data_IF_860005262877
#
_entry.id   IF_860005262877
#
_cell.length_a   1.000
_cell.length_b   1.000
_cell.length_c   1.000
_cell.angle_alpha   90.00
_cell.angle_beta   90.00
_cell.angle_gamma   90.00
#
_symmetry.space_group_name_H-M   'P 1'
#
loop_
_entity.id
_entity.type
_entity.pdbx_description
1 polymer ?
#
# COMPACT_ATOMS: atom_id res chain seq x y z
N UNK A 1 -12.68 -13.05 8.65
CA UNK A 1 -12.62 -11.82 8.08
C UNK A 1 -13.63 -12.65 6.88
N UNK A 2 -14.42 -11.65 6.65
CA UNK A 2 -15.64 -11.91 5.13
C UNK A 2 -15.19 -12.17 3.74
N UNK A 3 -15.52 -12.64 3.23
CA UNK A 3 -15.31 -13.08 1.35
C UNK A 3 -14.58 -11.98 0.99
N UNK A 4 -14.04 -11.86 0.25
CA UNK A 4 -13.64 -10.41 -0.12
C UNK A 4 -14.42 -10.25 -1.83
N UNK A 5 -14.74 -9.32 -2.06
CA UNK A 5 -16.08 -9.17 -2.80
C UNK A 5 -14.86 -8.93 -4.14
N UNK A 6 -14.88 -9.84 -5.06
CA UNK A 6 -14.30 -9.75 -6.67
C UNK A 6 -14.61 -8.91 -7.86
N UNK A 7 -15.93 -8.26 -7.52
CA UNK A 7 -16.87 -7.39 -8.46
C UNK A 7 -15.98 -6.24 -8.81
N UNK A 8 -15.48 -5.92 -8.12
CA UNK A 8 -14.52 -4.48 -8.36
C UNK A 8 -13.55 -4.71 -9.66
N UNK A 9 -13.03 -5.61 -8.86
CA UNK A 9 -11.80 -6.16 -9.65
C UNK A 9 -12.21 -6.77 -10.93
N UNK A 10 -13.16 -7.76 -11.19
CA UNK A 10 -14.05 -7.93 -12.45
C UNK A 10 -14.64 -6.66 -13.44
N UNK A 11 -15.29 -5.75 -12.85
CA UNK A 11 -15.28 -4.61 -13.61
C UNK A 11 -14.37 -3.69 -14.26
N UNK A 12 -13.59 -3.68 -12.70
CA UNK A 12 -12.76 -2.16 -13.49
C UNK A 12 -10.99 -2.95 -13.70
N UNK A 13 -10.54 -3.95 -13.88
CA UNK A 13 -9.62 -4.84 -13.93
C UNK A 13 -9.80 -5.67 -15.51
N UNK A 14 -10.88 -6.25 -15.28
CA UNK A 14 -10.73 -7.47 -16.17
C UNK A 14 -10.64 -6.78 -17.73
N UNK A 15 -11.38 -5.47 -17.99
CA UNK A 15 -11.22 -5.54 -19.34
C UNK A 15 -9.77 -5.61 -20.04
N UNK A 16 -8.84 -4.91 -18.91
CA UNK A 16 -7.25 -4.44 -18.89
C UNK A 16 -6.64 -6.07 -19.21
N UNK A 17 -7.13 -6.98 -18.59
CA UNK A 17 -5.96 -7.99 -17.92
C UNK A 17 -7.03 -8.70 -19.49
N UNK A 18 -8.10 -8.69 -19.82
CA UNK A 18 -8.40 -9.49 -21.33
C UNK A 18 -7.65 -8.99 -22.51
N UNK A 19 -6.97 -7.69 -22.22
CA UNK A 19 -5.68 -7.07 -23.11
C UNK A 19 -4.41 -7.48 -22.53
N UNK A 20 -4.50 -8.39 -21.92
CA UNK A 20 -2.83 -9.04 -21.69
C UNK A 20 -1.55 -7.59 -20.60
N UNK A 21 -2.86 -6.75 -20.22
CA UNK A 21 -2.45 -5.92 -19.08
C UNK A 21 -2.20 -6.50 -17.68
N UNK A 22 -1.34 -7.26 -17.59
CA UNK A 22 -1.75 -7.66 -16.08
C UNK A 22 -0.35 -7.30 -14.77
N UNK A 23 -0.10 -6.03 -15.53
CA UNK A 23 1.65 -5.16 -14.21
C UNK A 23 2.72 -6.26 -14.39
N UNK A 24 2.65 -7.04 -15.91
CA UNK A 24 3.72 -7.78 -15.81
C UNK A 24 5.27 -6.87 -15.70
N UNK A 25 6.37 -7.01 -14.93
CA UNK A 25 7.55 -6.43 -14.89
C UNK A 25 7.22 -4.86 -14.10
N UNK A 26 6.10 -4.67 -13.49
CA UNK A 26 6.21 -3.78 -12.78
C UNK A 26 6.32 -3.99 -11.33
N UNK A 27 7.33 -3.52 -10.26
CA UNK A 27 7.47 -3.70 -9.23
C UNK A 27 6.55 -2.71 -7.99
N UNK A 28 6.35 -2.92 -7.17
CA UNK A 28 5.69 -2.43 -6.26
C UNK A 28 6.14 -2.53 -4.63
N UNK A 29 6.16 -1.61 -3.90
CA UNK A 29 6.46 -1.41 -2.92
C UNK A 29 5.10 -1.63 -1.96
N UNK A 30 5.32 -2.13 -0.72
CA UNK A 30 4.04 -2.21 -0.38
C UNK A 30 4.47 -2.21 1.59
N UNK A 31 4.40 -0.78 1.83
CA UNK A 31 4.80 -0.72 3.43
C UNK A 31 3.34 -0.78 4.51
N UNK A 32 3.44 -1.85 4.79
CA UNK A 32 2.01 -2.27 5.96
C UNK A 32 2.32 -2.81 7.09
N UNK A 33 1.58 -3.96 7.37
CA UNK A 33 2.27 -5.12 8.56
C UNK A 33 2.58 -6.17 8.12
N UNK A 34 3.32 -6.32 6.87
CA UNK A 34 4.15 -7.81 6.83
C UNK A 34 3.02 -8.28 5.46
N UNK A 35 3.67 -9.16 5.00
CA UNK A 35 3.32 -10.32 3.92
C UNK A 35 2.84 -11.89 4.55
N UNK A 36 2.71 -12.91 4.35
CA UNK A 36 2.35 -13.69 4.40
C UNK A 36 2.43 -14.47 2.44
N UNK A 37 3.76 -15.57 2.69
CA UNK A 37 3.75 -15.82 1.35
C UNK A 37 3.40 -17.09 1.00
N UNK A 38 2.83 -17.88 2.68
CA UNK A 38 2.55 -19.27 2.32
C UNK A 38 0.82 -19.16 1.56
N UNK A 39 0.53 -17.83 1.66
CA UNK A 39 -0.77 -17.96 1.06
C UNK A 39 -1.38 -18.05 0.00
N UNK A 40 -1.81 -19.31 -1.08
CA UNK A 40 -2.16 -19.66 -2.17
C UNK A 40 -2.06 -18.63 -3.39
N UNK A 41 -3.26 -17.60 -2.98
CA UNK A 41 -2.98 -16.04 -3.53
C UNK A 41 -2.19 -15.27 -4.01
N UNK A 42 -0.59 -15.54 -3.53
CA UNK A 42 0.37 -15.10 -3.24
C UNK A 42 1.77 -15.42 -3.17
N UNK A 43 1.46 -16.70 -3.87
CA UNK A 43 2.42 -18.05 -4.53
C UNK A 43 3.60 -16.86 -5.60
N UNK A 44 4.72 -17.00 -5.24
CA UNK A 44 5.90 -15.81 -6.38
C UNK A 44 5.60 -14.65 -6.62
N UNK A 45 4.92 -14.00 -5.58
CA UNK A 45 4.53 -12.46 -5.75
C UNK A 45 5.32 -11.81 -5.34
N UNK A 46 6.15 -12.17 -4.06
CA UNK A 46 6.82 -11.34 -2.92
C UNK A 46 8.24 -11.07 -4.05
N UNK A 47 9.06 -10.46 -4.11
CA UNK A 47 10.49 -10.40 -4.73
C UNK A 47 11.62 -10.30 -3.51
N UNK A 48 11.09 -9.71 -2.54
CA UNK A 48 11.89 -8.94 -1.49
C UNK A 48 11.19 -8.67 -0.31
N UNK A 49 11.47 -8.82 1.20
CA UNK A 49 11.00 -8.09 2.19
C UNK A 49 11.62 -8.11 3.25
N UNK A 50 11.39 -6.67 3.61
CA UNK A 50 12.39 -5.97 4.66
C UNK A 50 11.16 -5.97 6.05
N UNK A 51 11.55 -6.48 7.25
CA UNK A 51 11.30 -6.42 8.64
C UNK A 51 12.37 -5.04 9.19
N UNK A 52 11.68 -4.23 10.11
CA UNK A 52 12.00 -3.18 10.85
C UNK A 52 11.61 -3.58 12.48
N UNK A 53 12.45 -3.18 13.30
CA UNK A 53 12.27 -3.29 14.88
C UNK A 53 11.96 -1.94 14.90
N UNK A 54 11.44 -1.83 16.59
CA UNK A 54 11.22 -0.58 16.51
C UNK A 54 12.06 0.37 16.91
N UNK A 55 13.47 0.47 16.62
CA UNK A 55 14.45 1.17 16.57
C UNK A 55 14.37 1.66 14.66
N UNK A 56 13.72 1.18 13.84
CA UNK A 56 13.55 1.21 12.52
C UNK A 56 15.23 0.58 11.53
N UNK A 57 15.83 -0.17 12.85
CA UNK A 57 16.22 -1.01 12.10
C UNK A 57 16.25 -1.92 11.65
N UNK A 58 16.82 -2.61 10.21
CA UNK A 58 16.43 -3.65 9.62
C UNK A 58 16.91 -4.85 9.87
N UNK A 59 15.99 -6.16 10.29
CA UNK A 59 16.45 -6.87 10.63
C UNK A 59 16.57 -7.89 9.50
N UNK A 60 18.04 -8.26 9.19
CA UNK A 60 18.32 -9.27 7.68
C UNK A 60 17.98 -10.52 7.94
N UNK A 61 17.87 -11.34 7.20
CA UNK A 61 17.60 -12.50 7.24
C UNK A 61 16.25 -13.16 7.18
N UNK A 62 15.27 -12.28 8.04
CA UNK A 62 13.80 -12.60 8.54
C UNK A 62 13.28 -13.01 6.88
N UNK A 63 12.14 -14.53 7.66
CA UNK A 63 11.51 -15.39 6.75
C UNK A 63 10.39 -14.13 6.97
N UNK A 64 9.40 -14.14 5.75
CA UNK A 64 8.27 -13.11 5.29
C UNK A 64 7.31 -13.50 6.05
N UNK A 65 6.47 -12.85 6.85
CA UNK A 65 5.49 -12.88 7.67
C UNK A 65 4.45 -11.40 7.74
N UNK A 66 3.48 -11.97 8.28
CA UNK A 66 2.22 -10.55 8.47
C UNK A 66 2.14 -10.81 9.75
N UNK A 67 2.26 -9.61 11.05
CA UNK A 67 1.59 -9.37 12.20
C UNK A 67 0.09 -8.98 12.48
N UNK A 68 -0.32 -8.95 11.21
CA UNK A 68 -2.17 -8.40 11.48
C UNK A 68 -2.62 -9.00 10.07
N UNK A 69 -2.47 -9.03 9.49
CA UNK A 69 -3.01 -9.51 8.50
C UNK A 69 -3.16 -8.85 7.05
N UNK A 70 -3.41 -7.06 7.60
CA UNK A 70 -3.85 -6.22 6.95
C UNK A 70 -2.99 -6.09 5.62
N UNK A 71 -1.60 -6.38 5.94
CA UNK A 71 -0.67 -6.52 4.47
C UNK A 71 -0.46 -7.70 3.76
N UNK A 72 -0.94 -8.73 4.07
CA UNK A 72 -1.71 -9.64 3.40
C UNK A 72 -2.83 -9.40 2.69
N UNK A 73 -3.94 -9.15 3.04
CA UNK A 73 -5.10 -8.39 2.00
C UNK A 73 -4.81 -7.87 1.10
N UNK A 74 -4.06 -6.34 1.17
CA UNK A 74 -3.55 -5.46 0.43
C UNK A 74 -2.64 -6.10 -0.49
N UNK A 75 -1.82 -7.19 -0.26
CA UNK A 75 -0.88 -7.85 -1.16
C UNK A 75 -2.22 -8.43 -2.15
N UNK A 76 -2.94 -9.53 -1.22
CA UNK A 76 -4.18 -10.19 -2.06
C UNK A 76 -4.65 -9.12 -3.21
N UNK A 77 -5.47 -7.74 -2.48
CA UNK A 77 -5.72 -6.77 -3.74
C UNK A 77 -4.92 -6.37 -5.29
N UNK A 78 -3.53 -6.08 -4.51
CA UNK A 78 -2.88 -5.96 -5.36
C UNK A 78 -2.65 -6.96 -6.68
N UNK A 79 -1.98 -8.40 -6.34
CA UNK A 79 -1.42 -8.86 -7.20
C UNK A 79 -1.83 -10.42 -7.11
N UNK A 80 -3.05 -10.54 -6.06
CA UNK A 80 -3.51 -12.17 -6.26
C UNK A 80 -4.06 -12.61 -6.99
N UNK A 81 -3.43 -14.20 -7.30
CA UNK A 81 -3.72 -14.63 -8.18
C UNK A 81 -5.15 -15.38 -8.44
N UNK A 82 -5.85 -15.90 -9.10
CA UNK A 82 -6.95 -16.35 -9.52
C UNK A 82 -8.29 -15.67 -9.82
N UNK A 83 -7.59 -14.43 -10.19
CA UNK A 83 -8.54 -13.47 -10.64
C UNK A 83 -8.68 -12.10 -9.27
N UNK A 84 -8.00 -12.26 -8.49
CA UNK A 84 -7.90 -11.74 -7.29
C UNK A 84 -7.62 -10.30 -7.32
N UNK A 85 -6.44 -10.55 -7.69
CA UNK A 85 -5.51 -9.07 -7.80
C UNK A 85 -5.83 -8.12 -9.20
N UNK A 86 -5.82 -6.74 -8.80
CA UNK A 86 -5.62 -5.73 -10.23
C UNK A 86 -4.64 -6.00 -11.19
N UNK A 87 -3.82 -6.94 -11.12
CA UNK A 87 -2.09 -6.85 -11.21
C UNK A 87 -1.82 -7.88 -10.81
N UNK A 88 -2.05 -9.37 -11.63
CA UNK A 88 -2.02 -10.44 -10.54
C UNK A 88 -0.37 -10.74 -11.55
N UNK A 89 0.58 -9.97 -12.36
CA UNK A 89 1.51 -10.45 -12.64
C UNK A 89 2.47 -9.54 -12.18
N UNK A 90 2.33 -8.48 -11.08
CA UNK A 90 3.56 -7.50 -10.77
C UNK A 90 4.14 -7.88 -9.85
N UNK A 91 4.91 -7.64 -9.01
CA UNK A 91 6.29 -8.32 -8.34
C UNK A 91 5.90 -7.71 -6.92
N UNK A 92 6.11 -7.88 -5.53
CA UNK A 92 5.82 -7.01 -4.70
C UNK A 92 7.25 -7.20 -3.84
N UNK A 93 7.59 -6.24 -3.32
CA UNK A 93 8.84 -5.58 -2.49
C UNK A 93 7.83 -5.32 -0.96
N UNK A 94 7.74 -5.84 -0.37
CA UNK A 94 7.35 -5.69 1.00
C UNK A 94 7.87 -4.97 2.54
N UNK A 95 7.57 -4.22 3.17
CA UNK A 95 8.13 -3.59 3.88
C UNK A 95 7.34 -3.88 5.40
N UNK A 96 7.85 -4.58 6.41
CA UNK A 96 6.90 -4.53 7.30
C UNK A 96 7.07 -3.07 8.24
N UNK A 97 6.75 -2.27 8.33
CA UNK A 97 6.82 -0.96 9.02
C UNK A 97 5.85 -0.40 10.09
N UNK A 98 4.39 -1.32 10.28
CA UNK A 98 3.19 -0.96 11.06
C UNK A 98 2.94 -2.09 11.94
N UNK A 99 4.54 -3.50 11.83
CA UNK A 99 4.42 -4.25 12.55
C UNK A 99 4.00 -4.43 14.61
N UNK A 100 4.10 -3.16 15.23
CA UNK A 100 3.96 -3.00 16.38
C UNK A 100 3.12 -1.30 16.74
N UNK A 101 1.98 -1.34 15.71
CA UNK A 101 1.39 0.09 15.87
C UNK A 101 2.09 1.00 14.63
N UNK A 102 2.01 2.31 14.86
CA UNK A 102 2.37 3.45 14.33
C UNK A 102 3.63 4.04 14.72
N UNK A 103 4.68 4.10 13.96
CA UNK A 103 6.01 4.44 14.06
C UNK A 103 7.05 5.31 13.20
N UNK A 104 7.10 6.43 13.03
CA UNK A 104 7.15 7.41 12.33
C UNK A 104 8.92 6.63 11.80
N UNK A 105 9.84 6.12 12.46
CA UNK A 105 11.28 6.19 12.53
C UNK A 105 11.11 4.48 11.52
N UNK A 106 10.17 3.48 11.75
CA UNK A 106 10.42 2.35 10.80
C UNK A 106 9.30 2.84 9.61
N UNK A 107 8.39 3.80 9.28
CA UNK A 107 7.80 4.31 8.30
C UNK A 107 9.08 5.00 7.20
N UNK A 108 9.62 6.02 7.64
CA UNK A 108 10.81 6.47 7.40
C UNK A 108 11.96 5.82 6.91
N UNK A 109 12.33 4.56 7.34
CA UNK A 109 13.59 3.70 6.99
C UNK A 109 12.63 2.77 6.03
N UNK A 110 11.41 2.14 5.96
CA UNK A 110 11.08 1.53 4.82
C UNK A 110 10.60 2.03 3.88
N UNK A 111 10.47 3.89 3.70
CA UNK A 111 10.20 4.51 2.80
C UNK A 111 11.82 4.63 2.01
N UNK A 112 13.20 4.83 3.11
CA UNK A 112 14.44 4.57 2.44
C UNK A 112 14.70 3.50 1.53
N UNK A 113 14.44 2.47 2.36
CA UNK A 113 14.78 1.07 1.67
C UNK A 113 13.74 0.89 0.20
N UNK A 114 12.36 1.52 0.29
CA UNK A 114 11.53 1.64 -0.91
C UNK A 114 11.80 2.57 -2.08
N UNK A 115 13.17 3.40 -1.40
CA UNK A 115 13.45 4.50 -2.69
C UNK A 115 14.43 3.26 -3.13
N UNK A 116 15.67 3.16 -2.56
CA UNK A 116 16.58 2.05 -3.18
C UNK A 116 15.82 0.75 -4.20
N UNK A 117 14.65 0.57 -4.12
CA UNK A 117 14.27 -0.81 -4.62
C UNK A 117 13.60 -0.23 -6.06
N UNK A 118 13.65 -1.38 -6.88
CA UNK A 118 13.41 -1.64 -7.84
C UNK A 118 11.82 -0.81 -8.14
N UNK A 119 11.53 -0.70 -7.23
CA UNK A 119 9.62 -0.63 -7.26
C UNK A 119 9.49 0.66 -8.21
N UNK A 120 8.95 0.97 -8.90
CA UNK A 120 8.19 2.23 -9.25
C UNK A 120 6.74 2.92 -8.77
N UNK A 121 6.06 2.20 -8.10
CA UNK A 121 4.59 2.23 -7.29
C UNK A 121 5.27 1.84 -5.78
N UNK A 122 5.05 3.05 -4.70
CA UNK A 122 4.97 2.78 -3.36
C UNK A 122 3.08 2.61 -2.65
N UNK A 123 2.94 1.84 -2.44
CA UNK A 123 2.01 1.95 -1.41
C UNK A 123 2.48 2.04 0.30
N UNK A 124 1.76 3.23 0.41
CA UNK A 124 2.13 3.51 2.22
C UNK A 124 0.89 3.38 2.13
N UNK A 125 0.55 2.44 3.32
CA UNK A 125 -0.91 2.28 3.60
C UNK A 125 -1.37 2.15 5.35
N UNK A 126 -0.35 3.46 5.84
CA UNK A 126 -0.97 4.50 6.72
C UNK A 126 -1.38 5.64 6.72
N UNK A 127 -2.04 5.70 8.42
CA UNK A 127 -2.75 7.10 8.30
C UNK A 127 -2.21 7.51 9.80
N UNK A 128 -1.89 8.76 10.07
CA UNK A 128 -2.26 9.79 11.28
C UNK A 128 -2.66 11.04 11.12
N UNK A 129 -3.77 11.62 12.31
CA UNK A 129 -4.18 12.68 12.42
C UNK A 129 -2.94 13.98 12.19
N UNK A 130 -2.14 13.67 12.52
CA UNK A 130 -0.52 14.67 12.71
C UNK A 130 0.15 14.71 11.65
N UNK A 131 0.25 15.73 10.58
CA UNK A 131 0.72 15.94 9.06
C UNK A 131 2.22 15.58 10.08
N UNK A 132 3.44 15.76 9.23
CA UNK A 132 4.82 15.23 9.37
C UNK A 132 5.77 16.07 8.13
N UNK A 133 6.20 17.24 8.43
CA UNK A 133 7.30 17.41 7.44
C UNK A 133 8.17 16.93 6.99
N UNK A 134 8.92 15.67 8.20
CA UNK A 134 10.01 14.76 7.64
C UNK A 134 9.56 13.91 6.60
N UNK A 135 8.37 13.09 6.85
CA UNK A 135 7.26 12.31 6.11
C UNK A 135 7.29 13.00 5.06
N UNK A 136 6.54 13.83 5.28
CA UNK A 136 6.12 15.15 3.61
C UNK A 136 7.58 15.18 2.79
N UNK A 137 8.68 15.18 3.25
CA UNK A 137 10.10 15.53 2.70
C UNK A 137 10.56 13.98 1.96
N UNK A 138 10.24 12.79 2.77
CA UNK A 138 10.55 11.83 2.04
C UNK A 138 9.87 10.91 1.44
N UNK A 139 8.96 11.72 1.20
CA UNK A 139 7.46 11.50 0.00
C UNK A 139 7.76 12.21 -0.83
N UNK A 140 8.65 13.32 -1.08
CA UNK A 140 8.59 14.51 -1.76
C UNK A 140 10.19 13.50 -2.84
N UNK A 141 11.27 12.80 -2.09
CA UNK A 141 12.20 12.44 -2.15
C UNK A 141 11.66 11.47 -3.25
N UNK A 142 11.06 10.18 -2.91
CA UNK A 142 10.11 9.36 -3.61
C UNK A 142 10.08 9.87 -4.89
N UNK A 143 8.90 10.93 -4.66
CA UNK A 143 8.32 11.55 -6.07
C UNK A 143 9.52 11.96 -7.19
N UNK A 144 10.57 12.53 -6.59
CA UNK A 144 11.86 13.15 -7.13
C UNK A 144 12.58 11.80 -7.93
N UNK A 145 12.26 10.88 -7.43
CA UNK A 145 13.40 9.61 -8.01
C UNK A 145 12.25 9.16 -8.92
N UNK A 146 10.92 9.87 -9.43
CA UNK A 146 10.18 9.42 -10.62
C UNK A 146 9.41 7.83 -9.58
N UNK A 147 9.21 7.90 -8.50
CA UNK A 147 8.57 6.69 -7.93
C UNK A 147 6.87 7.31 -7.75
N UNK A 148 5.71 6.68 -8.12
CA UNK A 148 4.39 6.62 -7.45
C UNK A 148 4.19 6.34 -6.09
N UNK A 149 3.71 7.71 -5.17
CA UNK A 149 3.72 7.14 -4.15
C UNK A 149 1.89 7.39 -3.77
N UNK A 150 1.27 6.16 -3.22
CA UNK A 150 -0.24 6.26 -3.11
C UNK A 150 -0.71 5.98 -2.00
N UNK A 151 -1.29 6.65 -1.42
CA UNK A 151 -1.86 6.28 0.22
C UNK A 151 -3.08 6.62 0.38
N UNK A 152 -3.94 6.26 1.65
CA UNK A 152 -5.65 6.37 1.73
C UNK A 152 -5.41 7.82 2.04
N UNK A 153 -6.60 8.29 2.25
CA UNK A 153 -6.98 9.52 2.63
C UNK A 153 -7.62 9.54 4.01
N UNK A 154 -7.85 8.14 4.74
CA UNK A 154 -7.89 7.96 6.38
C UNK A 154 -9.55 7.35 6.20
N UNK A 155 -9.82 6.87 7.33
CA UNK A 155 -10.91 6.08 7.53
C UNK A 155 -11.93 7.15 8.65
N UNK A 156 -11.64 8.19 8.62
CA UNK A 156 -12.43 9.04 9.65
C UNK A 156 -13.80 9.58 9.21
N UNK A 157 -14.32 9.59 8.25
CA UNK A 157 -15.41 9.78 7.75
C UNK A 157 -15.26 11.39 6.80
N UNK A 158 -16.25 11.98 6.68
CA UNK A 158 -16.13 13.04 6.23
C UNK A 158 -15.62 14.21 6.85
N UNK A 159 -14.97 14.97 6.32
CA UNK A 159 -13.98 16.25 6.77
C UNK A 159 -12.95 15.58 7.47
N UNK A 160 -12.99 14.07 8.03
CA UNK A 160 -11.49 13.93 8.83
C UNK A 160 -10.75 13.02 7.97
N UNK A 161 -9.50 13.60 7.32
CA UNK A 161 -8.52 12.93 6.49
C UNK A 161 -7.34 12.81 7.50
N UNK A 162 -6.26 12.20 6.97
CA UNK A 162 -5.26 11.96 7.99
C UNK A 162 -3.65 12.05 6.72
N UNK A 163 -2.75 12.52 7.44
CA UNK A 163 -1.55 12.08 7.20
C UNK A 163 -1.34 10.89 6.50
N UNK A 164 -0.42 10.35 5.84
CA UNK A 164 -0.40 11.08 4.32
C UNK A 164 -1.26 11.72 3.25
N UNK A 165 -1.86 10.64 3.31
CA UNK A 165 -3.51 11.05 2.30
C UNK A 165 -3.58 12.39 2.10
N UNK A 166 -3.04 13.19 2.97
CA UNK A 166 -3.22 14.94 3.07
C UNK A 166 -2.51 15.59 1.93
N UNK A 167 -1.18 14.76 1.66
CA UNK A 167 -0.33 15.46 1.54
C UNK A 167 -0.21 15.80 -0.32
N UNK A 168 -0.16 16.94 -0.98
CA UNK A 168 -0.21 17.42 -2.30
C UNK A 168 0.99 16.42 -3.26
N UNK A 169 1.33 15.93 -3.20
CA UNK A 169 2.55 15.01 -3.50
C UNK A 169 2.50 13.61 -3.73
N UNK A 170 1.15 13.02 -3.04
CA UNK A 170 0.99 11.38 -2.84
C UNK A 170 -0.33 11.69 -3.87
N UNK A 171 -0.48 10.75 -4.98
CA UNK A 171 -1.82 9.90 -4.85
C UNK A 171 -2.55 9.32 -3.84
N UNK A 172 -3.66 10.22 -3.76
CA UNK A 172 -4.54 10.04 -2.48
C UNK A 172 -6.04 9.23 -2.74
N UNK A 173 -6.32 8.16 -2.12
CA UNK A 173 -7.46 7.32 -2.68
C UNK A 173 -8.76 7.08 -1.44
N UNK A 174 -9.50 7.46 -1.99
CA UNK A 174 -10.47 7.14 -0.79
C UNK A 174 -11.73 6.28 -1.56
N UNK A 175 -12.67 6.19 -0.70
CA UNK A 175 -13.26 4.07 -0.50
C UNK A 175 -15.09 5.07 -1.22
N UNK A 176 -15.15 3.71 -1.79
CA UNK A 176 -16.67 3.59 -2.02
C UNK A 176 -17.31 2.44 -1.80
N UNK A 177 -18.64 2.38 -1.57
CA UNK A 177 -19.43 1.27 -1.76
C UNK A 177 -19.47 0.52 -2.86
N UNK A 178 -19.79 -0.74 -3.17
CA UNK A 178 -20.59 -1.48 -4.12
C UNK A 178 -21.37 -0.93 -4.81
N UNK A 179 -21.81 0.33 -4.65
CA UNK A 179 -22.84 1.21 -5.52
C UNK A 179 -22.24 2.36 -6.18
N UNK A 180 -20.53 2.90 -5.72
CA UNK A 180 -20.57 3.90 -6.42
C UNK A 180 -20.45 4.69 -5.67
N UNK A 181 -21.32 4.49 -3.86
CA UNK A 181 -21.23 5.97 -3.39
C UNK A 181 -19.94 5.96 -2.46
N UNK A 182 -19.95 7.21 -2.01
CA UNK A 182 -18.92 7.58 -1.08
C UNK A 182 -19.09 6.51 0.55
N UNK A 183 -17.96 5.54 0.53
CA UNK A 183 -18.42 5.04 2.21
C UNK A 183 -18.32 5.96 3.01
N UNK A 184 -18.95 5.53 4.14
CA UNK A 184 -19.17 6.76 4.98
C UNK A 184 -18.28 6.62 6.16
N UNK A 185 -16.96 5.77 5.74
CA UNK A 185 -15.74 5.82 6.45
C UNK A 185 -14.69 6.55 5.76
N UNK A 186 -14.89 6.55 4.45
CA UNK A 186 -14.12 7.37 3.90
C UNK A 186 -13.74 9.12 4.61
N UNK A 187 -12.69 9.49 4.49
CA UNK A 187 -11.89 10.70 4.99
C UNK A 187 -12.04 11.06 3.69
N UNK A 188 -12.54 12.99 3.96
CA UNK A 188 -12.26 13.64 2.57
C UNK A 188 -11.59 15.13 3.87
N UNK A 189 -11.41 15.86 2.91
CA UNK A 189 -10.90 17.31 3.05
C UNK A 189 -11.63 18.35 2.14
N UNK A 190 -11.84 19.31 2.73
CA UNK A 190 -12.41 20.80 1.92
C UNK A 190 -10.98 21.05 1.76
N UNK A 191 -10.64 21.62 0.36
CA UNK A 191 -9.33 22.53 -0.04
C UNK A 191 -10.02 23.61 -0.42
N UNK A 192 -10.04 24.71 0.64
CA UNK A 192 -10.29 26.18 0.17
C UNK A 192 -9.25 26.39 -0.49
N UNK A 193 -9.95 27.32 -1.68
CA UNK A 193 -8.95 27.22 -2.89
C UNK A 193 -8.61 29.07 -2.55
#
# INVERSE_FOLDING_TARGET
MGNLDLTPVQQYAGPLLDLGLTGKGIDIALLDTGVDVGHPALHDKVADFAFFNDQGVLECGRAAFDTAKHGTHLAGIICGDQGIGVAPDARLHVASVINSGWSLVRILAGLEWALNSPARIVVLAVGSSWPNPVLFSMIEALRRAGKLVICPIGNGGKGRATAPGIYSNVLSVGAVNPNGDVASFSGSRFIDG
#
